data_IF_878816566846
#
_entry.id   IF_878816566846
#
_cell.length_a   1.000
_cell.length_b   1.000
_cell.length_c   1.000
_cell.angle_alpha   90.00
_cell.angle_beta   90.00
_cell.angle_gamma   90.00
#
_symmetry.space_group_name_H-M   'P 1'
#
loop_
_entity.id
_entity.type
_entity.pdbx_description
1 polymer ?
#
# COMPACT_ATOMS: atom_id res chain seq x y z
N UNK A 1 -17.39 -9.88 -20.79
CA UNK A 1 -15.81 -10.19 -19.87
C UNK A 1 -15.80 -11.06 -18.79
N UNK A 2 -16.75 -11.23 -17.61
CA UNK A 2 -16.74 -12.10 -16.62
C UNK A 2 -17.17 -13.57 -17.05
N UNK A 3 -18.48 -13.66 -17.89
CA UNK A 3 -18.28 -14.83 -18.57
C UNK A 3 -17.76 -15.47 -19.47
N UNK A 4 -16.87 -14.73 -20.09
CA UNK A 4 -15.88 -14.80 -20.99
C UNK A 4 -14.19 -15.40 -20.70
N UNK A 5 -14.27 -14.94 -19.69
CA UNK A 5 -13.11 -15.42 -18.85
C UNK A 5 -13.21 -16.77 -18.37
N UNK A 6 -14.70 -16.80 -17.65
CA UNK A 6 -15.38 -18.10 -16.59
C UNK A 6 -15.40 -19.10 -17.81
N UNK A 7 -15.72 -18.74 -19.00
CA UNK A 7 -15.79 -19.86 -20.14
C UNK A 7 -14.37 -20.58 -20.77
N UNK A 8 -13.49 -19.17 -20.40
CA UNK A 8 -12.27 -19.77 -21.19
C UNK A 8 -11.45 -20.53 -20.26
N UNK A 9 -11.65 -20.16 -18.50
CA UNK A 9 -10.66 -20.56 -17.55
C UNK A 9 -11.52 -21.07 -16.32
N UNK A 10 -12.70 -21.24 -16.74
CA UNK A 10 -13.33 -21.77 -15.31
C UNK A 10 -13.94 -23.37 -15.23
N UNK A 11 -14.50 -24.14 -14.27
CA UNK A 11 -15.25 -25.07 -14.20
C UNK A 11 -16.77 -25.05 -15.21
N UNK A 12 -16.91 -26.29 -15.49
CA UNK A 12 -18.32 -26.49 -16.31
C UNK A 12 -19.69 -26.10 -15.30
N UNK A 13 -19.39 -26.60 -14.02
CA UNK A 13 -20.33 -25.97 -12.99
C UNK A 13 -20.64 -24.60 -12.70
N UNK A 14 -19.22 -23.87 -12.52
CA UNK A 14 -19.30 -22.32 -12.24
C UNK A 14 -19.67 -21.83 -13.90
N UNK A 15 -19.33 -22.08 -15.26
CA UNK A 15 -19.95 -21.68 -16.39
C UNK A 15 -21.47 -21.92 -16.27
N UNK A 16 -21.78 -22.87 -16.63
CA UNK A 16 -23.58 -22.89 -15.73
C UNK A 16 -24.24 -22.41 -15.15
N UNK A 17 -24.07 -22.25 -13.74
CA UNK A 17 -24.29 -21.77 -13.16
C UNK A 17 -24.56 -19.90 -13.59
N UNK A 18 -23.45 -19.33 -14.02
CA UNK A 18 -22.88 -18.05 -14.52
C UNK A 18 -24.16 -17.87 -15.53
N UNK A 19 -24.58 -18.86 -16.20
CA UNK A 19 -25.35 -18.66 -17.64
C UNK A 19 -26.95 -18.14 -17.27
N UNK A 20 -27.22 -19.07 -16.35
CA UNK A 20 -28.35 -19.41 -15.31
C UNK A 20 -28.83 -17.71 -15.09
N UNK A 21 -27.57 -16.85 -14.71
CA UNK A 21 -27.87 -15.89 -14.29
C UNK A 21 -27.27 -14.64 -14.84
N UNK A 22 -27.58 -14.72 -16.71
CA UNK A 22 -27.20 -13.50 -17.20
C UNK A 22 -25.86 -13.12 -17.20
N UNK A 23 -24.67 -14.38 -16.77
CA UNK A 23 -23.31 -13.60 -16.66
C UNK A 23 -22.76 -12.86 -15.36
N UNK A 24 -23.61 -12.90 -14.67
CA UNK A 24 -23.52 -12.52 -12.82
C UNK A 24 -23.23 -13.41 -11.70
N UNK A 25 -22.66 -13.31 -11.14
CA UNK A 25 -22.35 -14.05 -9.87
C UNK A 25 -23.80 -14.19 -8.84
N UNK A 26 -24.15 -12.98 -8.59
CA UNK A 26 -25.55 -12.93 -8.12
C UNK A 26 -26.16 -11.77 -8.68
N UNK A 27 -27.93 -12.41 -8.51
CA UNK A 27 -29.18 -11.58 -8.87
C UNK A 27 -28.73 -10.05 -8.39
N UNK A 28 -28.67 -9.07 -9.26
CA UNK A 28 -29.03 -7.53 -8.76
C UNK A 28 -27.40 -7.36 -8.74
N UNK A 29 -26.11 -7.78 -8.29
CA UNK A 29 -24.87 -7.43 -8.93
C UNK A 29 -24.61 -6.00 -9.36
N UNK A 30 -25.47 -5.97 -10.76
CA UNK A 30 -25.40 -4.99 -11.92
C UNK A 30 -25.91 -3.54 -11.29
N UNK A 31 -26.60 -3.95 -10.00
CA UNK A 31 -27.30 -2.88 -9.41
C UNK A 31 -26.68 -1.69 -8.29
N UNK A 32 -25.69 -3.32 -7.96
CA UNK A 32 -24.95 -2.60 -6.27
C UNK A 32 -23.97 -1.12 -6.85
N UNK A 33 -23.88 -1.02 -8.26
CA UNK A 33 -23.20 0.30 -8.52
C UNK A 33 -23.48 1.16 -8.11
N UNK A 34 -24.53 1.51 -8.00
CA UNK A 34 -25.33 2.61 -7.69
C UNK A 34 -25.40 3.65 -9.14
N UNK A 35 -26.04 2.78 -10.20
CA UNK A 35 -26.63 3.05 -11.27
C UNK A 35 -24.97 3.44 -12.45
N UNK A 36 -24.01 3.59 -12.08
CA UNK A 36 -22.91 4.47 -12.92
C UNK A 36 -23.05 3.03 -14.30
N UNK A 37 -22.94 3.84 -15.52
CA UNK A 37 -23.33 3.22 -16.62
C UNK A 37 -21.57 2.78 -17.22
N UNK A 38 -20.60 3.32 -16.43
CA UNK A 38 -19.10 2.41 -17.10
C UNK A 38 -18.43 2.21 -15.55
N UNK A 39 -18.14 0.79 -15.36
CA UNK A 39 -17.47 0.96 -14.35
C UNK A 39 -15.72 0.68 -14.24
N UNK A 40 -15.70 1.81 -15.05
CA UNK A 40 -14.14 2.10 -14.42
C UNK A 40 -14.01 2.89 -13.63
N UNK A 41 -13.74 2.28 -12.66
CA UNK A 41 -13.48 3.39 -11.40
C UNK A 41 -12.00 3.77 -11.32
N UNK A 42 -10.91 3.86 -12.18
CA UNK A 42 -9.40 4.37 -12.95
C UNK A 42 -10.00 5.14 -14.21
N UNK A 43 -10.99 5.11 -14.42
CA UNK A 43 -11.01 6.25 -15.83
C UNK A 43 -10.83 7.61 -15.47
N UNK A 44 -10.73 7.75 -14.36
CA UNK A 44 -10.71 9.38 -13.84
C UNK A 44 -9.22 9.89 -14.08
N UNK A 45 -8.35 8.41 -13.29
CA UNK A 45 -7.20 8.89 -13.69
C UNK A 45 -6.18 8.89 -14.75
N UNK A 46 -6.95 8.49 -15.77
CA UNK A 46 -6.74 8.88 -17.16
C UNK A 46 -5.28 8.23 -17.33
N UNK A 47 -4.71 7.06 -16.90
CA UNK A 47 -3.82 5.90 -16.87
C UNK A 47 -3.55 5.83 -18.68
N UNK A 48 -1.98 6.39 -19.43
CA UNK A 48 -1.97 6.20 -20.45
C UNK A 48 -0.30 5.56 -20.72
N UNK A 49 -0.23 4.96 -19.64
CA UNK A 49 1.13 4.55 -19.57
C UNK A 49 1.70 3.94 -17.96
N UNK A 50 2.90 2.73 -17.52
CA UNK A 50 3.16 1.87 -16.65
C UNK A 50 3.30 2.92 -15.68
N UNK A 51 3.94 3.84 -15.78
CA UNK A 51 4.47 4.70 -14.90
C UNK A 51 3.68 5.59 -14.12
N UNK A 52 2.14 5.73 -14.96
CA UNK A 52 1.38 6.29 -13.71
C UNK A 52 0.52 5.91 -12.59
N UNK A 53 0.83 4.61 -12.93
CA UNK A 53 0.84 4.27 -11.39
C UNK A 53 1.61 4.31 -10.25
N UNK A 54 2.38 4.40 -10.29
CA UNK A 54 3.58 4.60 -9.65
C UNK A 54 3.21 6.32 -9.52
N UNK A 55 3.21 7.17 -10.45
CA UNK A 55 3.26 8.36 -10.03
C UNK A 55 1.86 8.76 -9.52
N UNK A 56 0.56 8.54 -9.76
CA UNK A 56 -0.58 7.97 -8.82
C UNK A 56 -0.46 7.47 -7.34
N UNK A 57 -0.11 6.47 -7.53
CA UNK A 57 -0.43 5.64 -6.21
C UNK A 57 1.10 5.27 -5.42
N UNK A 58 2.27 5.52 -5.92
CA UNK A 58 3.16 5.28 -4.68
C UNK A 58 3.67 6.62 -4.52
N UNK A 59 3.70 7.82 -5.29
CA UNK A 59 4.23 9.10 -5.19
C UNK A 59 3.61 9.58 -3.68
N UNK A 60 2.04 9.71 -4.00
CA UNK A 60 1.14 10.83 -3.26
C UNK A 60 0.97 9.59 -1.68
N UNK A 61 0.92 8.54 -2.06
CA UNK A 61 0.24 7.52 -0.80
C UNK A 61 1.31 7.44 0.01
N UNK A 62 0.37 7.18 1.57
CA UNK A 62 1.65 6.22 2.68
C UNK A 62 0.81 5.17 3.05
N UNK A 63 0.92 3.94 3.36
CA UNK A 63 0.38 2.77 3.42
C UNK A 63 0.56 2.59 5.09
N UNK A 64 -0.56 2.72 5.79
CA UNK A 64 -0.32 2.01 7.18
C UNK A 64 -0.29 0.75 7.34
N UNK A 65 0.51 -0.07 7.98
CA UNK A 65 0.95 -1.48 7.73
C UNK A 65 1.46 -1.78 9.40
N UNK A 66 0.49 -3.15 9.69
CA UNK A 66 0.13 -3.92 11.37
C UNK A 66 1.66 -3.83 11.18
N UNK A 67 2.38 -4.07 12.38
CA UNK A 67 3.86 -3.64 13.07
C UNK A 67 4.33 -4.70 12.83
N UNK A 68 4.28 -6.08 12.51
CA UNK A 68 4.95 -7.16 12.92
C UNK A 68 4.62 -8.39 11.49
N UNK A 69 3.56 -7.68 10.23
CA UNK A 69 3.20 -8.38 9.73
C UNK A 69 4.40 -8.45 8.12
N UNK A 70 5.25 -9.59 8.48
CA UNK A 70 6.17 -10.11 7.26
C UNK A 70 6.20 -9.46 5.81
N UNK A 71 5.18 -9.04 5.31
CA UNK A 71 4.36 -8.57 4.22
C UNK A 71 5.09 -7.14 3.93
N UNK A 72 5.36 -6.35 5.46
CA UNK A 72 6.52 -5.28 5.23
C UNK A 72 7.51 -5.00 4.23
N UNK A 73 8.15 -6.12 4.26
CA UNK A 73 9.63 -5.72 3.70
C UNK A 73 9.46 -5.74 2.26
N UNK A 74 8.53 -6.65 1.59
CA UNK A 74 7.85 -5.91 0.11
C UNK A 74 7.73 -4.70 -0.07
N UNK A 75 7.80 -3.62 0.77
CA UNK A 75 7.82 -2.07 0.45
C UNK A 75 8.62 -1.80 0.14
N UNK A 76 9.89 -2.24 0.16
CA UNK A 76 11.11 -1.50 0.08
C UNK A 76 12.15 -2.59 -0.80
N UNK A 77 11.49 -3.65 -1.53
CA UNK A 77 12.28 -4.37 -2.25
C UNK A 77 12.34 -4.16 -3.74
N UNK A 78 12.89 -3.07 -3.98
CA UNK A 78 13.10 -2.52 -5.59
C UNK A 78 13.22 -3.24 -6.91
N UNK A 79 13.61 -4.66 -6.00
CA UNK A 79 14.15 -5.99 -7.27
C UNK A 79 12.93 -6.33 -7.55
N UNK A 80 11.95 -6.68 -6.67
CA UNK A 80 10.85 -7.07 -7.03
C UNK A 80 9.88 -6.59 -7.29
N UNK A 81 9.57 -5.47 -7.06
CA UNK A 81 8.63 -4.54 -7.20
C UNK A 81 8.19 -4.24 -9.10
N UNK A 82 7.61 -3.67 -9.82
CA UNK A 82 7.41 -3.05 -10.84
C UNK A 82 7.98 -1.71 -11.06
N UNK A 83 8.54 -1.42 -12.05
CA UNK A 83 8.94 -0.20 -12.19
C UNK A 83 10.34 0.50 -10.81
N UNK A 84 10.73 -0.87 -10.33
CA UNK A 84 11.48 -0.24 -8.98
C UNK A 84 10.91 -0.06 -8.14
N UNK A 85 9.76 0.47 -7.78
CA UNK A 85 9.18 1.21 -6.93
C UNK A 85 9.36 0.71 -5.53
N UNK A 86 9.25 1.23 -4.67
CA UNK A 86 9.55 2.01 -2.92
C UNK A 86 8.45 2.45 -2.57
N UNK A 87 7.76 1.70 -2.01
CA UNK A 87 6.41 1.96 -1.25
C UNK A 87 6.33 2.65 0.13
N UNK A 88 5.62 3.90 0.32
CA UNK A 88 5.50 4.69 1.32
C UNK A 88 5.08 4.26 2.77
N UNK A 89 5.68 3.05 3.36
CA UNK A 89 5.08 2.03 3.95
C UNK A 89 5.25 2.58 5.43
N UNK A 90 4.40 2.66 5.96
CA UNK A 90 4.43 3.44 8.07
C UNK A 90 3.99 2.37 8.68
N UNK A 91 4.60 2.50 9.80
CA UNK A 91 4.57 1.48 11.09
C UNK A 91 3.36 1.99 11.75
N UNK A 92 2.16 0.76 11.63
CA UNK A 92 0.88 1.04 12.56
C UNK A 92 0.69 0.09 13.65
N UNK A 93 0.47 0.19 14.96
CA UNK A 93 0.35 -0.98 16.06
C UNK A 93 -0.60 -1.23 16.21
N UNK A 94 -1.40 -1.71 15.46
CA UNK A 94 -2.67 -1.98 16.18
C UNK A 94 -3.15 -2.36 17.30
N UNK A 95 -2.90 -1.56 18.23
CA UNK A 95 -3.20 -1.73 19.46
C UNK A 95 -4.29 -1.39 19.82
N UNK A 96 -5.18 -2.45 20.55
CA UNK A 96 -6.78 -2.66 20.45
C UNK A 96 -7.39 -3.79 19.47
N UNK A 97 -6.72 -4.31 18.76
CA UNK A 97 -6.78 -5.10 17.62
C UNK A 97 -7.02 -6.50 18.29
N UNK A 98 -7.38 -7.51 17.88
CA UNK A 98 -7.85 -8.82 18.52
C UNK A 98 -6.11 -9.41 19.00
N UNK A 99 -5.37 -9.59 17.86
CA UNK A 99 -4.03 -10.05 17.47
C UNK A 99 -3.07 -9.71 18.02
N UNK A 100 -3.34 -8.39 18.94
CA UNK A 100 -2.29 -7.82 19.59
C UNK A 100 -2.23 -8.11 20.83
N UNK A 101 -2.09 -8.98 21.65
CA UNK A 101 -1.80 -9.17 22.99
C UNK A 101 -1.04 -8.66 24.39
N UNK A 102 0.15 -8.24 23.78
CA UNK A 102 0.94 -7.69 24.29
C UNK A 102 1.69 -6.35 23.72
N UNK A 103 0.98 -5.39 24.09
CA UNK A 103 1.48 -3.88 23.54
C UNK A 103 3.08 -3.32 24.03
N UNK A 104 3.80 -4.13 24.37
CA UNK A 104 5.28 -3.80 25.02
C UNK A 104 5.74 -4.85 23.36
N UNK A 105 5.37 -5.64 23.30
CA UNK A 105 5.63 -6.54 21.95
C UNK A 105 6.03 -6.20 20.66
N UNK A 106 4.85 -4.96 20.45
CA UNK A 106 4.82 -4.38 18.91
C UNK A 106 5.77 -3.76 18.32
N UNK A 107 6.69 -2.94 18.80
CA UNK A 107 7.68 -2.74 18.25
C UNK A 107 8.98 -3.31 18.35
N UNK A 108 9.67 -4.00 19.72
CA UNK A 108 10.18 -5.25 19.43
C UNK A 108 10.32 -6.33 17.85
N UNK A 109 8.66 -7.19 18.09
CA UNK A 109 8.51 -7.51 16.84
C UNK A 109 8.88 -7.43 15.43
N UNK A 110 8.02 -6.41 15.46
CA UNK A 110 8.44 -5.12 14.29
C UNK A 110 10.24 -5.06 13.87
N UNK A 111 10.84 -4.86 14.77
CA UNK A 111 12.54 -4.78 14.59
C UNK A 111 13.34 -6.28 14.10
N UNK A 112 12.47 -7.45 14.33
CA UNK A 112 12.93 -8.83 14.16
C UNK A 112 13.07 -8.66 12.52
N UNK A 113 12.64 -8.22 11.38
CA UNK A 113 12.70 -7.83 9.94
C UNK A 113 13.89 -7.94 9.95
N UNK A 114 14.80 -6.73 10.74
CA UNK A 114 15.73 -5.94 10.85
C UNK A 114 16.75 -7.56 11.36
N UNK A 115 16.62 -7.73 12.41
CA UNK A 115 17.51 -9.02 13.07
C UNK A 115 17.54 -9.62 12.24
N UNK A 116 16.22 -10.44 11.02
CA UNK A 116 16.27 -11.61 10.73
C UNK A 116 16.99 -11.14 8.99
N UNK A 117 17.93 -10.13 8.87
CA UNK A 117 17.85 -9.27 7.65
C UNK A 117 17.38 -9.57 6.47
N UNK A 118 15.95 -9.27 6.38
CA UNK A 118 14.99 -9.39 5.79
C UNK A 118 14.95 -8.13 5.47
N UNK A 119 15.07 -6.32 6.42
CA UNK A 119 15.19 -5.12 5.52
C UNK A 119 16.30 -4.49 6.42
N UNK A 120 17.12 -3.37 5.83
CA UNK A 120 17.98 -2.65 6.46
C UNK A 120 17.92 -1.74 7.53
N UNK A 121 18.01 -1.52 8.57
CA UNK A 121 18.11 -0.59 9.49
C UNK A 121 17.64 0.79 8.86
N UNK A 122 18.00 1.39 7.47
CA UNK A 122 17.66 2.31 7.19
C UNK A 122 15.92 2.16 6.16
N UNK A 123 15.67 0.85 6.14
CA UNK A 123 14.58 0.44 5.39
C UNK A 123 13.54 0.71 6.96
N UNK A 124 13.53 -0.08 7.91
CA UNK A 124 13.05 0.31 9.46
C UNK A 124 13.08 1.04 10.02
N UNK A 125 13.72 2.53 9.88
CA UNK A 125 13.34 3.71 9.45
C UNK A 125 12.63 4.66 8.35
N UNK A 126 12.94 4.33 7.43
CA UNK A 126 11.54 4.46 6.77
C UNK A 126 10.11 4.44 7.09
N UNK A 127 10.07 3.16 7.27
CA UNK A 127 9.01 2.54 8.19
C UNK A 127 8.19 3.02 9.35
N UNK A 128 9.25 3.41 10.40
CA UNK A 128 9.10 3.33 11.82
C UNK A 128 8.78 5.33 11.79
N UNK A 129 9.46 6.33 11.09
CA UNK A 129 9.35 7.21 11.22
C UNK A 129 9.79 8.07 9.97
N UNK A 130 10.35 7.93 9.43
CA UNK A 130 11.05 9.48 8.10
C UNK A 130 9.52 9.08 7.20
N UNK A 131 8.71 8.29 6.72
CA UNK A 131 7.93 7.93 5.52
C UNK A 131 6.95 9.00 6.87
N UNK A 132 6.44 8.76 7.93
CA UNK A 132 5.54 9.48 8.57
C UNK A 132 5.86 10.65 8.72
N UNK A 133 7.54 11.49 8.70
CA UNK A 133 7.47 12.97 8.83
C UNK A 133 7.50 13.38 7.30
N UNK A 134 7.77 12.90 6.01
CA UNK A 134 6.97 13.18 4.74
C UNK A 134 5.73 12.98 4.86
N UNK A 135 4.95 12.19 5.20
CA UNK A 135 3.48 12.38 5.13
C UNK A 135 2.59 13.50 5.46
N UNK A 136 3.40 13.98 6.96
CA UNK A 136 2.74 15.32 7.47
C UNK A 136 3.52 16.54 7.00
N UNK A 137 4.86 16.12 7.00
CA UNK A 137 5.72 17.49 6.72
C UNK A 137 5.66 17.60 5.36
N UNK A 138 5.08 16.80 4.29
CA UNK A 138 4.84 17.64 2.88
C UNK A 138 3.96 18.64 2.63
N UNK A 139 2.90 18.30 3.40
CA UNK A 139 1.98 19.13 3.36
C UNK A 139 2.04 20.66 4.35
N UNK A 140 3.10 20.23 5.44
CA UNK A 140 3.07 21.14 6.37
C UNK A 140 4.05 21.22 7.40
N UNK A 141 5.77 21.42 6.94
CA UNK A 141 6.78 21.80 6.81
C UNK A 141 6.99 22.19 8.78
N UNK A 142 6.27 22.84 9.23
CA UNK A 142 6.40 23.12 10.60
C UNK A 142 5.16 22.03 11.16
N UNK A 143 5.38 20.99 10.90
CA UNK A 143 4.09 19.95 11.70
C UNK A 143 4.47 19.69 12.97
N UNK A 144 6.24 19.36 12.73
CA UNK A 144 6.46 18.79 13.63
C UNK A 144 7.24 20.00 14.97
N UNK A 145 7.26 21.22 14.83
CA UNK A 145 7.96 22.20 15.16
C UNK A 145 7.09 22.04 16.96
N UNK A 146 8.64 22.20 18.06
CA UNK A 146 7.93 22.04 19.42
C UNK A 146 7.51 20.60 19.70
N UNK A 147 8.30 19.68 18.79
CA UNK A 147 7.53 18.28 19.43
C UNK A 147 9.49 18.09 19.73
N UNK A 148 10.07 16.82 20.36
CA UNK A 148 11.00 16.61 20.75
C UNK A 148 11.63 15.57 19.48
N UNK A 149 10.93 15.25 18.20
CA UNK A 149 11.92 15.04 17.13
C UNK A 149 11.91 16.19 16.30
N UNK A 150 11.75 17.38 16.70
CA UNK A 150 11.70 18.66 15.54
C UNK A 150 12.58 18.31 14.51
N UNK A 151 14.16 18.59 15.14
CA UNK A 151 15.25 18.77 14.71
C UNK A 151 15.23 17.04 13.96
N UNK A 152 15.37 15.97 14.14
CA UNK A 152 15.56 15.12 13.04
C UNK A 152 14.32 14.91 12.38
N UNK A 153 12.81 15.42 12.38
CA UNK A 153 12.04 15.24 11.37
C UNK A 153 12.48 16.54 10.32
N UNK A 154 13.18 17.77 10.65
CA UNK A 154 13.32 18.54 10.31
C UNK A 154 14.74 17.99 8.64
N UNK A 155 15.38 17.42 9.73
CA UNK A 155 17.05 16.73 8.44
C UNK A 155 16.34 15.91 7.80
N UNK A 156 15.08 14.91 7.93
CA UNK A 156 14.13 14.21 7.15
C UNK A 156 13.58 14.85 5.89
N UNK A 157 12.92 16.16 6.18
CA UNK A 157 12.57 16.84 5.01
C UNK A 157 13.43 17.61 3.97
N UNK A 158 14.73 17.90 4.82
CA UNK A 158 15.93 19.05 4.07
C UNK A 158 16.31 17.51 3.05
N UNK A 159 16.35 16.59 3.61
CA UNK A 159 16.63 15.91 2.48
C UNK A 159 16.14 15.69 1.14
N UNK A 160 16.67 15.52 -0.16
CA UNK A 160 15.94 15.97 -1.62
C UNK A 160 15.36 14.50 -0.90
N UNK A 161 14.11 14.42 -1.96
CA UNK A 161 13.37 13.20 -2.23
C UNK A 161 14.56 11.96 -2.86
N UNK A 162 14.57 10.77 -2.53
CA UNK A 162 15.00 9.85 -3.15
C UNK A 162 14.60 9.65 -4.57
N UNK A 163 15.31 9.68 -5.12
CA UNK A 163 15.02 9.80 -7.22
C UNK A 163 14.58 8.27 -6.65
N UNK A 164 13.71 7.54 -7.23
CA UNK A 164 13.24 5.94 -7.35
C UNK A 164 14.34 5.61 -8.65
N UNK A 165 15.26 4.84 -8.21
CA UNK A 165 16.34 5.06 -9.52
C UNK A 165 15.94 4.15 -10.53
N UNK A 166 16.45 5.25 -11.68
CA UNK A 166 15.69 4.97 -13.38
C UNK A 166 17.07 4.59 -13.48
N UNK A 167 16.84 2.90 -13.58
CA UNK A 167 17.27 1.92 -14.68
C UNK A 167 16.24 1.42 -15.65
#
# INVERSE_FOLDING_TARGET
MLADLAGKYGGEAFVAALRERDGWPYPGDDKLTGGVADLDDYSACKITRKEDWRDLFVTPFYFGCEADDPSNVWAFNSRANPLAARLNAIFSSDIGHFDVPDMTGVLPEAYEMVEKELATSDNFRDFTFANVVRLFGRVNPRFFEGTRVATAAATVLGQAPERAAAE
#
